data_IF_910390714246
#
_entry.id   IF_910390714246
#
_cell.length_a   1.000
_cell.length_b   1.000
_cell.length_c   1.000
_cell.angle_alpha   90.00
_cell.angle_beta   90.00
_cell.angle_gamma   90.00
#
_symmetry.space_group_name_H-M   'P 1'
#
loop_
_entity.id
_entity.type
_entity.pdbx_description
1 polymer ?
#
# COMPACT_ATOMS: atom_id res chain seq x y z
N UNK A 1 30.58 -33.60 -28.76
CA UNK A 1 29.39 -32.96 -28.91
C UNK A 1 29.13 -31.88 -27.78
N UNK A 2 29.36 -30.84 -28.04
CA UNK A 2 29.45 -29.62 -26.45
C UNK A 2 28.07 -29.62 -25.92
N UNK A 3 27.21 -30.67 -25.44
CA UNK A 3 25.88 -29.65 -25.21
C UNK A 3 25.66 -28.43 -24.35
N UNK A 4 25.78 -27.36 -24.62
CA UNK A 4 25.67 -26.29 -24.14
C UNK A 4 24.04 -26.04 -23.56
N UNK A 5 24.34 -26.07 -22.20
CA UNK A 5 23.30 -25.89 -21.38
C UNK A 5 22.28 -24.43 -20.91
N UNK A 6 21.34 -23.85 -21.92
CA UNK A 6 20.93 -22.92 -22.11
C UNK A 6 20.62 -22.66 -20.50
N UNK A 7 20.86 -21.76 -19.64
CA UNK A 7 20.53 -21.80 -18.65
C UNK A 7 18.99 -21.07 -18.83
N UNK A 8 18.60 -21.63 -18.28
CA UNK A 8 16.97 -21.19 -17.35
C UNK A 8 17.72 -19.80 -16.97
N UNK A 9 17.11 -18.51 -17.74
CA UNK A 9 16.98 -17.29 -17.34
C UNK A 9 15.67 -17.23 -16.30
N UNK A 10 15.58 -18.01 -15.12
CA UNK A 10 14.32 -17.70 -14.25
C UNK A 10 13.93 -16.65 -14.06
N UNK A 11 13.16 -16.08 -14.86
CA UNK A 11 12.54 -15.10 -14.35
C UNK A 11 12.22 -15.44 -12.67
N UNK A 12 12.89 -15.15 -11.86
CA UNK A 12 12.78 -14.61 -10.42
C UNK A 12 11.75 -13.64 -10.05
N UNK A 13 10.32 -13.69 -10.63
CA UNK A 13 9.02 -12.94 -10.37
C UNK A 13 8.16 -13.10 -9.60
N UNK A 14 8.92 -13.74 -8.06
CA UNK A 14 8.20 -14.06 -6.95
C UNK A 14 8.37 -12.30 -6.05
N UNK A 15 7.22 -11.51 -5.80
CA UNK A 15 7.67 -10.64 -5.03
C UNK A 15 6.33 -9.85 -5.60
N UNK A 16 5.24 -9.10 -4.73
CA UNK A 16 3.70 -9.27 -4.78
C UNK A 16 3.83 -7.88 -5.84
N UNK A 17 2.57 -7.59 -6.22
CA UNK A 17 2.42 -6.29 -6.46
C UNK A 17 0.89 -5.52 -5.90
N UNK A 18 1.97 -4.25 -5.26
CA UNK A 18 1.61 -2.96 -5.19
C UNK A 18 2.49 -2.11 -5.64
N UNK A 19 2.11 -1.11 -5.90
CA UNK A 19 2.58 -0.34 -7.32
C UNK A 19 4.20 0.50 -6.79
N UNK A 20 5.12 0.23 -7.82
CA UNK A 20 5.63 1.65 -8.50
C UNK A 20 6.60 0.56 -9.24
N UNK A 21 6.73 1.50 -10.81
CA UNK A 21 7.55 0.51 -11.73
C UNK A 21 8.99 0.51 -11.15
N UNK A 22 9.27 -0.62 -11.00
CA UNK A 22 10.60 -1.87 -11.38
C UNK A 22 9.98 -2.53 -12.00
N UNK A 23 10.33 -2.80 -13.20
CA UNK A 23 10.55 -2.98 -14.37
C UNK A 23 11.44 -4.92 -14.05
N UNK A 24 11.15 -5.44 -14.76
CA UNK A 24 12.09 -6.83 -14.36
C UNK A 24 13.13 -5.95 -15.60
N UNK A 25 14.11 -4.68 -15.06
CA UNK A 25 15.14 -4.03 -15.80
C UNK A 25 16.23 -5.08 -15.31
N UNK A 26 16.56 -6.16 -16.44
CA UNK A 26 17.42 -7.10 -15.97
C UNK A 26 18.94 -6.62 -16.47
N UNK A 27 18.68 -5.07 -17.09
CA UNK A 27 19.67 -4.67 -17.40
C UNK A 27 20.19 -5.17 -19.09
N UNK A 28 21.57 -5.26 -19.14
CA UNK A 28 22.28 -5.11 -20.35
C UNK A 28 22.76 -6.46 -19.98
N UNK A 29 23.08 -7.97 -20.34
CA UNK A 29 23.51 -9.09 -20.57
C UNK A 29 24.22 -9.35 -21.94
N UNK A 30 25.12 -10.11 -21.65
CA UNK A 30 25.80 -10.40 -22.97
C UNK A 30 24.80 -11.51 -23.99
N UNK A 31 23.45 -11.91 -22.91
CA UNK A 31 22.59 -12.54 -24.68
C UNK A 31 20.99 -11.78 -24.62
N UNK A 32 20.98 -11.06 -23.26
CA UNK A 32 19.80 -10.49 -23.71
C UNK A 32 20.19 -9.06 -23.07
N UNK A 33 18.85 -8.15 -22.94
CA UNK A 33 18.56 -6.80 -23.00
C UNK A 33 17.42 -7.12 -22.39
N UNK A 34 16.59 -6.60 -21.54
CA UNK A 34 15.61 -5.32 -20.76
C UNK A 34 15.48 -3.95 -20.65
N UNK A 35 14.19 -3.69 -20.81
CA UNK A 35 14.58 -1.97 -20.21
C UNK A 35 12.71 -1.61 -20.95
N UNK A 36 12.81 -0.02 -20.66
CA UNK A 36 11.36 0.35 -21.39
C UNK A 36 11.80 1.54 -22.80
N UNK A 37 10.94 1.16 -23.55
CA UNK A 37 10.74 2.16 -24.60
C UNK A 37 10.77 2.79 -24.24
N UNK A 38 12.24 3.99 -25.47
CA UNK A 38 12.09 5.76 -25.23
C UNK A 38 11.98 5.39 -26.49
N UNK A 39 12.14 4.98 -27.89
CA UNK A 39 11.60 5.21 -29.38
C UNK A 39 11.26 4.06 -30.03
N UNK A 40 10.67 4.10 -31.24
CA UNK A 40 10.34 3.39 -31.79
C UNK A 40 10.53 3.38 -33.35
N UNK A 41 11.50 2.88 -34.12
CA UNK A 41 11.98 3.00 -35.84
C UNK A 41 11.66 2.25 -36.60
N UNK A 42 11.31 2.11 -37.81
CA UNK A 42 11.00 1.10 -39.14
C UNK A 42 11.79 -0.31 -38.41
N UNK A 43 12.79 -0.53 -38.10
CA UNK A 43 13.94 -1.35 -38.10
C UNK A 43 14.61 -1.07 -36.54
N UNK A 44 14.21 -0.15 -35.75
CA UNK A 44 15.36 -0.27 -34.10
C UNK A 44 14.09 -0.06 -33.25
N UNK A 45 14.32 -0.34 -31.85
CA UNK A 45 14.10 0.22 -31.15
C UNK A 45 15.25 0.75 -29.99
N UNK A 46 14.87 2.10 -29.59
CA UNK A 46 15.62 1.95 -28.03
C UNK A 46 15.23 2.03 -26.77
N UNK A 47 15.94 1.13 -26.33
CA UNK A 47 15.83 0.58 -24.89
C UNK A 47 16.32 1.64 -23.61
N UNK A 48 15.74 2.40 -22.66
CA UNK A 48 16.31 2.35 -21.42
C UNK A 48 16.19 1.50 -20.58
N UNK A 49 17.34 0.89 -20.41
CA UNK A 49 17.77 -0.14 -19.13
C UNK A 49 19.22 0.72 -17.85
N UNK A 50 18.21 0.08 -16.91
CA UNK A 50 18.95 0.29 -15.33
C UNK A 50 21.06 0.55 -15.74
N UNK A 51 21.25 -0.38 -16.77
CA UNK A 51 22.85 -0.22 -17.12
C UNK A 51 23.04 1.20 -18.00
N UNK A 52 22.37 1.66 -19.20
CA UNK A 52 22.21 2.73 -20.18
C UNK A 52 21.54 2.47 -21.13
N UNK A 53 21.19 3.10 -21.90
CA UNK A 53 20.72 2.91 -23.20
C UNK A 53 20.90 2.04 -24.05
N UNK A 54 20.54 0.94 -25.33
CA UNK A 54 20.44 -0.02 -25.76
C UNK A 54 19.83 0.34 -27.20
N UNK A 55 20.13 -0.02 -28.21
CA UNK A 55 19.88 0.25 -29.68
C UNK A 55 19.44 -1.31 -29.76
N UNK A 56 18.37 -1.67 -30.03
CA UNK A 56 17.97 -2.91 -30.25
C UNK A 56 17.68 -2.88 -32.04
N UNK A 57 18.39 -3.48 -32.95
CA UNK A 57 18.47 -3.83 -34.57
C UNK A 57 17.26 -4.95 -34.24
N UNK A 58 16.48 -4.53 -35.42
CA UNK A 58 15.21 -5.90 -35.76
C UNK A 58 15.94 -5.93 -37.26
N UNK A 59 14.89 -7.39 -37.64
CA UNK A 59 15.52 -7.71 -38.71
C UNK A 59 13.84 -8.64 -39.15
N UNK A 60 13.59 -9.13 -40.22
CA UNK A 60 12.40 -9.96 -40.57
C UNK A 60 12.85 -11.21 -40.31
N UNK A 61 13.60 -11.63 -39.28
CA UNK A 61 13.67 -12.91 -38.99
C UNK A 61 13.76 -12.55 -37.22
N UNK A 62 13.13 -11.47 -36.91
CA UNK A 62 13.33 -11.07 -35.06
C UNK A 62 11.40 -11.03 -34.39
N UNK A 63 11.21 -12.28 -33.84
CA UNK A 63 10.38 -13.27 -32.93
C UNK A 63 9.41 -12.08 -31.83
N UNK A 64 8.48 -11.38 -32.33
CA UNK A 64 7.74 -10.65 -31.36
C UNK A 64 6.88 -11.74 -30.39
N UNK A 65 6.96 -11.97 -29.07
CA UNK A 65 5.89 -12.24 -28.30
C UNK A 65 5.58 -11.59 -26.95
N UNK A 66 4.13 -11.55 -26.74
CA UNK A 66 3.31 -11.10 -25.59
C UNK A 66 3.51 -11.85 -24.21
N UNK A 67 4.43 -11.03 -23.50
CA UNK A 67 4.34 -12.05 -21.94
C UNK A 67 2.57 -11.69 -21.20
N UNK A 68 2.03 -12.74 -21.11
CA UNK A 68 0.84 -12.49 -20.05
C UNK A 68 0.86 -11.57 -18.93
N UNK A 69 0.05 -10.80 -18.64
CA UNK A 69 0.15 -9.85 -17.46
C UNK A 69 0.16 -10.64 -16.20
N UNK A 70 -1.12 -11.66 -16.08
CA UNK A 70 -1.41 -12.71 -15.18
C UNK A 70 -0.48 -13.63 -15.08
N UNK A 71 0.60 -14.14 -15.51
CA UNK A 71 1.74 -15.11 -15.86
C UNK A 71 2.58 -14.76 -16.72
N UNK A 72 3.91 -13.84 -15.64
CA UNK A 72 4.99 -13.66 -16.69
C UNK A 72 5.92 -14.09 -16.98
N UNK A 73 5.79 -15.55 -17.53
CA UNK A 73 6.61 -16.66 -17.68
C UNK A 73 6.67 -16.55 -19.22
N UNK A 74 7.94 -16.27 -19.84
CA UNK A 74 8.52 -16.72 -20.96
C UNK A 74 7.84 -17.36 -22.04
N UNK A 75 7.79 -18.80 -21.11
CA UNK A 75 6.81 -19.59 -21.97
C UNK A 75 5.67 -19.87 -22.06
N UNK A 76 4.61 -18.87 -21.47
CA UNK A 76 3.56 -18.61 -21.61
C UNK A 76 3.39 -17.15 -22.70
N UNK A 77 4.52 -16.96 -23.43
CA UNK A 77 4.37 -15.82 -24.39
C UNK A 77 3.64 -15.98 -25.54
N UNK A 78 2.83 -15.62 -25.81
CA UNK A 78 1.93 -15.98 -26.83
C UNK A 78 2.50 -14.95 -28.01
N UNK A 79 2.00 -15.25 -29.83
CA UNK A 79 2.59 -14.99 -30.56
C UNK A 79 2.02 -13.03 -30.90
N UNK A 80 3.21 -12.11 -31.28
CA UNK A 80 2.51 -10.81 -30.99
C UNK A 80 3.21 -9.95 -32.52
N UNK A 81 3.09 -8.55 -32.64
CA UNK A 81 3.91 -8.17 -33.50
C UNK A 81 4.86 -6.88 -33.14
N UNK A 82 5.60 -6.35 -34.36
CA UNK A 82 6.24 -5.35 -34.15
C UNK A 82 4.91 -4.33 -34.33
N UNK A 83 3.89 -3.92 -34.26
CA UNK A 83 2.79 -2.95 -34.47
C UNK A 83 2.46 -2.74 -33.32
N UNK A 84 2.38 -3.93 -32.01
CA UNK A 84 2.06 -3.70 -30.85
C UNK A 84 3.31 -3.40 -29.56
N UNK A 85 4.47 -2.31 -30.02
CA UNK A 85 5.58 -2.23 -29.56
C UNK A 85 5.02 -0.52 -29.54
N UNK A 86 5.09 -0.34 -27.91
CA UNK A 86 4.45 1.34 -28.14
C UNK A 86 5.60 1.98 -27.25
N UNK A 87 5.76 3.64 -27.39
CA UNK A 87 6.66 3.96 -26.50
C UNK A 87 5.88 4.06 -24.98
N UNK A 88 7.09 3.57 -23.86
CA UNK A 88 6.70 3.01 -22.55
C UNK A 88 6.83 1.61 -22.13
N UNK A 89 6.79 0.85 -23.08
CA UNK A 89 6.21 -0.16 -22.92
C UNK A 89 7.75 -0.87 -22.13
N UNK A 90 7.73 -2.21 -21.61
CA UNK A 90 8.65 -2.93 -20.84
C UNK A 90 9.16 -4.17 -22.21
N UNK A 91 10.30 -4.14 -22.49
CA UNK A 91 10.78 -5.42 -23.40
C UNK A 91 11.53 -6.09 -22.80
N UNK A 92 12.13 -7.52 -23.09
CA UNK A 92 13.13 -8.34 -22.99
C UNK A 92 13.51 -8.70 -24.15
N UNK A 93 14.80 -8.61 -24.42
CA UNK A 93 15.00 -8.61 -25.89
C UNK A 93 16.21 -9.83 -25.74
N UNK A 94 16.29 -10.64 -26.66
CA UNK A 94 17.78 -11.67 -26.90
C UNK A 94 17.88 -11.43 -27.86
N UNK A 95 19.11 -11.69 -27.94
CA UNK A 95 19.95 -11.65 -29.08
C UNK A 95 22.07 -11.07 -28.22
N UNK A 96 22.87 -11.38 -29.06
CA UNK A 96 24.22 -11.60 -28.75
C UNK A 96 24.43 -10.07 -28.64
N UNK A 97 24.37 -9.27 -27.43
CA UNK A 97 24.73 -7.95 -27.33
C UNK A 97 26.61 -7.77 -28.09
N UNK A 98 26.36 -7.16 -28.62
CA UNK A 98 27.56 -6.38 -28.71
C UNK A 98 29.05 -6.02 -27.81
N UNK A 99 29.93 -5.85 -28.45
CA UNK A 99 30.96 -5.96 -27.07
C UNK A 99 31.24 -4.42 -26.14
N UNK A 100 30.48 -3.44 -26.71
CA UNK A 100 30.36 -2.10 -27.01
C UNK A 100 29.40 -1.64 -25.57
N UNK A 101 28.25 -2.76 -25.45
CA UNK A 101 27.33 -3.08 -24.94
C UNK A 101 26.41 -1.95 -25.44
N UNK A 102 26.01 -1.31 -26.38
CA UNK A 102 25.69 -0.19 -27.42
C UNK A 102 24.27 -1.02 -28.18
N UNK A 103 24.54 -1.95 -28.90
CA UNK A 103 23.07 -2.80 -29.80
C UNK A 103 23.35 -4.35 -29.88
N UNK A 104 21.82 -4.85 -29.77
CA UNK A 104 21.65 -6.03 -30.11
C UNK A 104 21.03 -6.37 -31.22
N UNK A 105 21.39 -7.40 -31.83
CA UNK A 105 20.50 -7.80 -33.44
C UNK A 105 19.41 -8.60 -32.37
N UNK A 106 18.26 -8.24 -32.76
CA UNK A 106 17.30 -9.03 -31.72
C UNK A 106 16.91 -10.55 -32.63
N UNK A 107 16.95 -11.57 -31.39
CA UNK A 107 16.39 -12.52 -31.87
C UNK A 107 14.53 -12.99 -31.75
N UNK A 108 14.82 -12.73 -30.27
CA UNK A 108 13.23 -12.18 -30.03
C UNK A 108 13.00 -11.35 -29.03
N UNK A 109 11.74 -10.67 -29.28
CA UNK A 109 11.43 -9.57 -28.42
C UNK A 109 10.05 -9.66 -27.58
N UNK A 110 9.79 -9.78 -26.31
CA UNK A 110 9.39 -10.15 -25.49
C UNK A 110 8.59 -9.14 -25.16
N UNK A 111 7.58 -8.72 -25.05
CA UNK A 111 6.66 -7.80 -24.80
C UNK A 111 5.97 -7.50 -23.65
N UNK A 112 5.78 -6.58 -22.38
CA UNK A 112 4.79 -6.54 -21.47
C UNK A 112 4.19 -4.99 -21.62
N UNK A 113 3.66 -4.74 -21.82
CA UNK A 113 2.36 -3.28 -22.52
C UNK A 113 2.41 -2.43 -21.39
N UNK A 114 2.15 -1.11 -21.47
CA UNK A 114 2.19 -0.77 -20.29
C UNK A 114 0.19 -0.70 -19.72
N UNK A 115 0.22 -0.81 -20.76
CA UNK A 115 -1.89 -1.19 -20.43
C UNK A 115 -1.97 -2.46 -19.76
N UNK A 116 -1.05 -3.77 -20.00
CA UNK A 116 -1.66 -4.96 -19.51
C UNK A 116 -0.92 -4.80 -18.05
N UNK A 117 0.44 -4.09 -17.66
CA UNK A 117 0.67 -3.71 -16.70
C UNK A 117 -0.36 -3.08 -15.78
N UNK A 118 -1.35 -2.07 -16.42
CA UNK A 118 -2.57 -1.64 -15.64
C UNK A 118 -3.52 -1.98 -15.59
N UNK A 119 -4.06 -2.93 -16.12
CA UNK A 119 -4.63 -3.51 -15.90
C UNK A 119 -4.77 -4.88 -14.72
N UNK A 120 -3.51 -5.34 -14.90
CA UNK A 120 -2.99 -6.56 -13.98
C UNK A 120 -2.95 -5.41 -12.46
N UNK A 121 -2.53 -4.30 -12.20
CA UNK A 121 -2.67 -3.55 -10.93
C UNK A 121 -4.08 -3.25 -10.87
N UNK A 122 -4.86 -2.95 -11.76
CA UNK A 122 -6.45 -2.54 -11.42
C UNK A 122 -6.66 -3.67 -11.06
N UNK A 123 -6.76 -4.95 -11.66
CA UNK A 123 -7.30 -5.83 -10.96
C UNK A 123 -6.84 -6.76 -9.51
N UNK A 124 -5.43 -6.61 -9.63
CA UNK A 124 -4.81 -6.87 -8.00
C UNK A 124 -5.72 -5.99 -7.22
N UNK A 125 -5.31 -4.63 -7.22
CA UNK A 125 -6.06 -3.97 -6.08
C UNK A 125 -7.88 -3.84 -6.27
N UNK A 126 -8.35 -4.45 -6.94
CA UNK A 126 -9.97 -5.08 -6.65
C UNK A 126 -10.04 -6.24 -5.93
N UNK A 127 -8.88 -7.21 -6.59
CA UNK A 127 -8.97 -8.64 -5.58
C UNK A 127 -8.48 -7.79 -4.08
N UNK A 128 -7.72 -7.31 -3.71
CA UNK A 128 -7.16 -6.67 -2.54
C UNK A 128 -7.98 -5.89 -1.70
N UNK A 129 -8.93 -5.21 -2.72
CA UNK A 129 -10.14 -4.25 -1.57
C UNK A 129 -11.24 -5.47 -1.49
N UNK A 130 -11.48 -6.76 -1.83
CA UNK A 130 -13.00 -7.20 -2.11
C UNK A 130 -12.12 -8.54 -1.45
N UNK A 131 -11.30 -9.05 -1.80
CA UNK A 131 -10.91 -10.23 -0.59
C UNK A 131 -9.39 -10.01 0.43
N UNK A 132 -9.44 -8.89 0.19
CA UNK A 132 -8.07 -8.71 1.38
C UNK A 132 -8.66 -8.20 2.61
N UNK A 133 -7.42 -8.60 3.71
CA UNK A 133 -7.79 -7.85 4.70
C UNK A 133 -6.54 -7.07 5.43
N UNK A 134 -6.50 -6.27 6.13
CA UNK A 134 -5.06 -5.37 7.14
C UNK A 134 -5.71 -5.31 8.51
N UNK A 135 -4.88 -5.45 9.03
CA UNK A 135 -4.64 -5.28 10.71
C UNK A 135 -3.24 -5.20 11.19
N UNK A 136 -3.17 -5.12 12.64
CA UNK A 136 -1.98 -5.54 13.56
C UNK A 136 -2.06 -6.85 13.77
N UNK A 137 -0.90 -7.37 13.84
CA UNK A 137 -0.58 -8.75 14.89
C UNK A 137 -0.87 -8.73 16.18
N UNK A 138 -1.87 -9.20 16.91
CA UNK A 138 -2.13 -9.47 18.15
C UNK A 138 -1.67 -10.37 18.71
N UNK A 139 -1.58 -11.96 18.42
CA UNK A 139 -0.71 -12.65 18.76
C UNK A 139 -0.31 -13.82 17.63
N UNK A 140 0.83 -14.57 17.68
CA UNK A 140 1.22 -15.95 16.87
C UNK A 140 1.03 -16.92 17.33
N UNK A 141 0.94 -18.67 17.23
CA UNK A 141 0.51 -19.65 17.44
C UNK A 141 1.45 -20.62 16.26
N UNK A 142 3.11 -20.39 17.06
CA UNK A 142 3.80 -21.01 15.93
C UNK A 142 3.72 -22.65 15.83
N UNK A 143 2.89 -23.54 16.33
CA UNK A 143 2.35 -24.66 16.68
C UNK A 143 1.37 -25.02 15.04
N UNK A 144 0.64 -24.17 15.63
CA UNK A 144 -0.77 -23.92 14.32
C UNK A 144 -0.72 -23.30 13.03
N UNK A 145 0.57 -22.61 13.27
CA UNK A 145 0.78 -21.22 12.30
C UNK A 145 -0.60 -20.28 12.17
N UNK A 146 -1.02 -20.33 13.35
CA UNK A 146 -2.16 -18.89 12.96
C UNK A 146 -1.65 -17.88 13.81
N UNK A 147 -2.16 -16.35 13.17
CA UNK A 147 -1.69 -15.07 13.11
C UNK A 147 -3.24 -14.68 14.03
N UNK A 148 -3.27 -14.43 14.97
CA UNK A 148 -4.36 -13.62 15.36
C UNK A 148 -4.06 -11.92 15.12
N UNK A 149 -5.15 -11.31 14.22
CA UNK A 149 -4.95 -9.92 13.62
C UNK A 149 -6.16 -9.10 14.38
N UNK A 150 -5.49 -7.85 14.87
CA UNK A 150 -6.73 -7.31 15.10
C UNK A 150 -7.09 -6.19 14.16
N UNK A 151 -8.44 -6.67 13.64
CA UNK A 151 -8.92 -5.73 12.70
C UNK A 151 -9.54 -4.49 12.94
N UNK A 152 -9.45 -3.41 12.73
CA UNK A 152 -10.14 -1.95 12.96
C UNK A 152 -11.00 -1.96 12.02
N UNK A 153 -12.40 -2.19 12.51
CA UNK A 153 -13.51 -1.62 11.45
C UNK A 153 -14.53 -0.44 12.02
N UNK A 154 -15.22 -0.19 11.41
CA UNK A 154 -16.17 1.10 11.39
C UNK A 154 -16.55 1.06 12.82
N UNK A 155 -17.09 -0.24 13.08
CA UNK A 155 -17.81 -0.98 14.05
C UNK A 155 -16.83 -1.38 15.30
N UNK A 156 -16.06 -0.75 15.90
CA UNK A 156 -15.08 -1.56 16.18
C UNK A 156 -13.80 -2.04 15.48
N UNK A 157 -12.81 -2.55 16.81
CA UNK A 157 -11.93 -3.80 16.47
C UNK A 157 -12.56 -5.10 16.89
N UNK A 158 -12.10 -5.86 16.27
CA UNK A 158 -12.58 -7.59 16.22
C UNK A 158 -11.43 -8.24 15.69
N UNK A 159 -11.00 -9.25 16.18
CA UNK A 159 -10.17 -10.15 16.23
C UNK A 159 -10.42 -11.13 15.06
N UNK A 160 -9.44 -11.11 14.08
CA UNK A 160 -9.64 -12.03 12.99
C UNK A 160 -8.14 -13.38 13.34
N UNK A 161 -8.33 -14.48 12.88
CA UNK A 161 -7.29 -15.75 12.89
C UNK A 161 -7.23 -15.84 11.57
N UNK A 162 -5.69 -15.70 10.99
CA UNK A 162 -5.33 -16.14 9.84
C UNK A 162 -4.62 -16.85 9.54
N UNK A 163 -4.77 -17.94 8.54
CA UNK A 163 -3.77 -19.35 8.47
C UNK A 163 -3.45 -19.35 7.07
N UNK A 164 -2.31 -19.27 6.88
CA UNK A 164 -1.51 -19.52 5.89
C UNK A 164 -1.79 -20.67 5.04
N UNK A 165 -1.95 -20.66 3.56
CA UNK A 165 -2.09 -21.94 2.50
C UNK A 165 -0.63 -22.83 2.44
N UNK A 166 -0.71 -23.96 2.21
CA UNK A 166 0.47 -24.41 1.98
C UNK A 166 1.60 -24.10 1.22
N UNK A 167 0.94 -22.69 0.33
CA UNK A 167 1.91 -22.64 -1.06
C UNK A 167 2.20 -21.03 -0.76
N UNK A 168 1.44 -19.95 0.58
CA UNK A 168 1.74 -19.36 0.78
C UNK A 168 2.52 -18.11 0.30
N UNK A 169 2.42 -17.21 -0.53
CA UNK A 169 3.48 -16.20 -0.68
C UNK A 169 3.29 -15.09 0.70
N UNK A 170 5.00 -15.33 1.17
CA UNK A 170 5.39 -14.46 2.48
C UNK A 170 6.22 -13.65 2.49
N UNK A 171 5.78 -12.48 2.10
CA UNK A 171 6.87 -11.32 1.88
C UNK A 171 6.57 -10.37 3.01
N UNK A 172 7.79 -9.37 3.74
CA UNK A 172 7.87 -8.26 4.21
C UNK A 172 8.94 -7.49 4.00
N UNK A 173 8.28 -6.22 3.94
CA UNK A 173 9.23 -5.24 3.64
C UNK A 173 10.15 -4.75 4.57
N UNK A 174 11.53 -4.04 3.53
CA UNK A 174 12.49 -4.12 4.10
C UNK A 174 12.33 -2.91 4.79
N UNK A 175 13.45 -3.01 6.50
CA UNK A 175 13.49 -1.72 6.54
C UNK A 175 14.04 -0.59 6.18
N UNK A 176 13.40 0.65 6.61
CA UNK A 176 13.97 1.70 6.22
C UNK A 176 13.09 1.86 4.19
N UNK A 177 12.16 0.84 4.31
CA UNK A 177 11.57 1.19 2.34
C UNK A 177 10.15 0.72 2.86
N UNK A 178 9.51 2.03 2.24
CA UNK A 178 7.87 1.96 1.44
C UNK A 178 7.70 1.11 0.11
N UNK A 179 9.04 0.30 -0.86
CA UNK A 179 8.43 -0.24 -1.55
C UNK A 179 8.94 -1.76 -1.72
N UNK A 180 7.47 -2.26 -2.47
CA UNK A 180 7.31 -3.04 -2.24
C UNK A 180 8.05 -3.90 -3.03
N UNK A 181 9.16 -3.72 -4.17
CA UNK A 181 10.25 -4.13 -4.64
C UNK A 181 11.56 -4.74 -3.83
N UNK A 182 11.56 -4.23 -2.52
CA UNK A 182 12.55 -4.12 -1.77
C UNK A 182 11.63 -5.51 -0.68
N UNK A 183 10.99 -5.76 -0.83
CA UNK A 183 9.99 -6.77 0.35
C UNK A 183 10.76 -7.45 -0.43
N UNK A 184 11.27 -8.36 0.85
CA UNK A 184 12.17 -9.65 1.03
C UNK A 184 10.89 -11.23 1.34
N UNK A 185 11.77 -11.88 0.60
CA UNK A 185 10.71 -13.30 0.97
C UNK A 185 11.02 -13.37 2.64
N UNK A 186 10.06 -13.85 3.15
CA UNK A 186 10.12 -13.87 4.47
C UNK A 186 8.95 -15.18 5.10
N UNK A 187 9.82 -15.67 6.31
CA UNK A 187 9.23 -16.76 6.64
C UNK A 187 7.96 -16.61 8.11
N UNK A 188 7.12 -17.52 8.66
CA UNK A 188 6.55 -17.12 9.13
C UNK A 188 7.14 -16.85 10.57
N UNK A 189 7.98 -17.35 10.72
CA UNK A 189 9.07 -17.52 12.13
C UNK A 189 9.47 -15.54 12.28
N UNK A 190 9.51 -15.21 11.12
CA UNK A 190 10.06 -13.50 10.72
C UNK A 190 8.77 -12.39 11.23
N UNK A 191 7.61 -13.14 11.66
CA UNK A 191 6.10 -12.28 11.73
C UNK A 191 6.34 -11.62 13.84
N UNK A 192 6.14 -11.27 14.19
CA UNK A 192 6.24 -10.07 15.31
C UNK A 192 4.89 -9.72 15.38
N UNK A 193 4.69 -9.98 17.08
CA UNK A 193 3.20 -9.31 17.43
C UNK A 193 3.16 -7.85 17.47
N UNK A 194 2.30 -7.32 17.21
CA UNK A 194 2.69 -5.65 16.95
C UNK A 194 2.86 -5.10 15.50
N UNK A 195 3.64 -6.12 14.67
CA UNK A 195 3.46 -5.84 13.09
C UNK A 195 2.40 -5.60 12.11
N UNK A 196 2.33 -4.51 11.41
CA UNK A 196 1.49 -4.58 10.82
C UNK A 196 1.30 -5.76 9.56
N UNK A 197 -0.14 -6.11 9.06
CA UNK A 197 0.11 -7.71 8.21
C UNK A 197 -1.48 -6.95 7.66
N UNK A 198 -1.02 -7.20 6.23
CA UNK A 198 -2.13 -7.51 4.80
C UNK A 198 -2.09 -8.45 4.52
N UNK A 199 -3.75 -9.34 4.64
CA UNK A 199 -3.32 -11.07 3.38
C UNK A 199 -4.50 -10.84 2.68
N UNK A 200 -4.45 -11.71 1.25
CA UNK A 200 -5.01 -11.96 0.56
C UNK A 200 -5.64 -13.40 0.75
N UNK A 201 -6.70 -13.64 -0.12
CA UNK A 201 -7.22 -15.13 0.27
C UNK A 201 -8.54 -15.59 0.76
N UNK A 202 -9.16 -16.10 1.13
CA UNK A 202 -10.92 -16.35 1.67
C UNK A 202 -11.17 -15.97 2.90
N UNK A 203 -12.32 -15.23 2.85
CA UNK A 203 -12.76 -15.34 4.25
C UNK A 203 -14.00 -16.01 4.69
N UNK A 204 -14.16 -16.48 5.95
CA UNK A 204 -15.16 -17.48 6.30
C UNK A 204 -16.62 -16.76 6.27
N UNK A 205 -17.78 -16.76 6.08
CA UNK A 205 -18.91 -16.43 6.34
C UNK A 205 -19.31 -15.29 7.34
N UNK A 206 -18.51 -15.33 8.29
CA UNK A 206 -18.73 -14.86 9.78
C UNK A 206 -17.67 -13.59 9.78
N UNK A 207 -16.40 -13.66 8.91
CA UNK A 207 -15.25 -13.18 8.90
C UNK A 207 -14.43 -12.85 10.23
N UNK A 208 -14.33 -14.68 10.92
CA UNK A 208 -13.66 -14.56 11.85
C UNK A 208 -12.49 -15.65 11.37
N UNK A 209 -12.19 -16.07 10.84
CA UNK A 209 -11.04 -16.86 10.11
C UNK A 209 -10.88 -16.10 8.51
N UNK A 210 -9.47 -16.51 8.60
CA UNK A 210 -8.95 -15.90 7.25
C UNK A 210 -7.75 -16.98 6.51
N UNK A 211 -8.17 -17.48 5.02
CA UNK A 211 -7.24 -18.59 4.63
C UNK A 211 -6.25 -17.89 3.59
N UNK A 212 -5.11 -17.47 4.24
CA UNK A 212 -4.57 -16.56 3.50
C UNK A 212 -3.50 -17.13 2.36
N UNK A 213 -3.75 -16.83 0.88
CA UNK A 213 -3.05 -17.44 -0.15
C UNK A 213 -1.67 -16.29 -0.22
N UNK A 214 -1.47 -15.28 0.49
CA UNK A 214 -0.38 -13.81 0.39
C UNK A 214 -0.57 -13.28 1.63
N UNK A 215 0.55 -13.27 2.14
CA UNK A 215 0.88 -12.44 3.64
C UNK A 215 2.09 -11.26 2.98
N UNK A 216 1.20 -9.88 3.38
CA UNK A 216 2.37 -8.98 3.45
C UNK A 216 2.49 -8.27 4.80
N UNK A 217 4.00 -8.38 5.44
CA UNK A 217 4.25 -7.53 6.97
C UNK A 217 4.77 -6.88 6.99
N UNK A 218 5.03 -5.76 7.79
CA UNK A 218 6.01 -4.71 7.81
C UNK A 218 5.50 -4.62 9.44
N UNK A 219 7.03 -4.12 10.24
CA UNK A 219 6.94 -3.62 11.27
C UNK A 219 6.98 -1.67 10.87
N UNK A 220 5.46 -1.47 10.99
CA UNK A 220 4.97 0.29 10.98
C UNK A 220 5.65 0.94 11.93
N UNK A 221 5.71 1.82 12.27
CA UNK A 221 5.14 2.99 13.30
C UNK A 221 5.25 4.55 12.37
N UNK A 222 4.03 5.49 13.85
CA UNK A 222 4.00 6.24 13.66
C UNK A 222 4.82 7.37 14.57
N UNK A 223 5.45 8.50 14.14
CA UNK A 223 6.44 9.59 14.65
C UNK A 223 5.53 10.95 13.93
N UNK A 224 5.43 11.61 15.59
CA UNK A 224 4.95 12.98 15.15
C UNK A 224 5.54 13.87 16.22
N UNK A 225 5.99 15.21 15.53
CA UNK A 225 7.12 16.17 15.53
C UNK A 225 6.36 17.67 15.30
N UNK A 226 6.85 18.55 15.56
CA UNK A 226 7.20 19.76 15.24
C UNK A 226 8.51 19.92 14.33
N UNK A 227 8.08 20.34 13.33
CA UNK A 227 9.14 20.53 12.26
C UNK A 227 10.28 21.65 12.98
N UNK A 228 11.31 21.56 12.91
CA UNK A 228 12.70 22.64 14.19
C UNK A 228 13.37 22.79 12.96
N UNK A 229 13.92 22.39 11.55
CA UNK A 229 14.70 22.54 10.65
C UNK A 229 13.87 21.56 9.16
N UNK A 230 14.33 22.36 8.39
CA UNK A 230 13.89 21.50 6.62
C UNK A 230 15.41 21.55 6.02
N UNK A 231 15.94 20.46 5.34
CA UNK A 231 17.41 20.78 4.90
C UNK A 231 16.71 19.80 3.05
N UNK A 232 16.20 21.41 2.17
CA UNK A 232 15.82 20.78 1.32
C UNK A 232 16.50 20.23 -0.16
N UNK A 233 17.77 20.07 0.07
CA UNK A 233 18.84 19.80 -0.97
C UNK A 233 19.16 18.11 -0.16
N UNK A 234 18.97 18.07 0.97
CA UNK A 234 18.68 17.06 0.75
C UNK A 234 17.58 16.21 1.39
N UNK A 235 16.43 16.57 1.11
CA UNK A 235 15.08 16.02 1.14
C UNK A 235 15.29 15.83 2.65
N UNK A 236 15.69 15.64 3.64
CA UNK A 236 15.31 16.01 5.01
C UNK A 236 14.63 16.77 6.02
N UNK A 237 13.69 16.87 6.79
CA UNK A 237 13.18 17.34 8.01
C UNK A 237 13.51 17.22 9.60
N UNK A 238 13.94 18.30 9.78
CA UNK A 238 14.41 17.62 11.27
C UNK A 238 12.85 17.78 11.94
N UNK A 239 12.76 16.84 13.07
CA UNK A 239 11.23 17.55 13.93
C UNK A 239 11.98 16.89 15.19
N UNK A 240 11.54 17.69 16.54
CA UNK A 240 11.17 17.61 17.30
C UNK A 240 10.33 16.48 18.05
N UNK A 241 10.53 15.45 18.42
CA UNK A 241 9.37 14.60 18.32
C UNK A 241 8.74 14.28 19.87
N UNK A 242 7.19 14.57 19.63
CA UNK A 242 6.27 14.93 20.67
C UNK A 242 6.22 13.77 21.68
N UNK A 243 6.88 12.25 21.62
CA UNK A 243 6.60 11.61 22.64
C UNK A 243 8.05 11.63 23.19
N UNK A 244 9.26 10.93 22.78
CA UNK A 244 10.37 11.65 22.96
C UNK A 244 11.27 12.48 23.57
N UNK A 245 10.53 13.75 22.94
CA UNK A 245 11.19 15.12 23.37
C UNK A 245 12.96 15.24 22.81
N UNK A 246 12.88 14.33 21.79
CA UNK A 246 14.17 14.61 20.97
C UNK A 246 14.45 14.90 19.93
N UNK A 247 14.93 15.22 19.19
CA UNK A 247 15.50 15.50 17.66
C UNK A 247 15.32 14.59 17.02
N UNK A 248 14.87 13.84 16.01
CA UNK A 248 14.96 13.14 15.17
C UNK A 248 14.84 13.53 13.34
N UNK A 249 15.38 13.19 12.60
CA UNK A 249 15.93 13.34 11.56
C UNK A 249 14.95 12.28 10.26
N UNK A 250 13.64 13.12 9.51
CA UNK A 250 13.07 12.56 8.74
C UNK A 250 13.50 12.61 7.29
N UNK A 251 13.92 11.13 6.43
CA UNK A 251 14.44 11.28 5.09
C UNK A 251 13.08 11.19 4.17
N UNK A 252 12.79 12.30 3.69
CA UNK A 252 11.85 12.42 2.20
C UNK A 252 12.19 11.53 0.87
N UNK A 253 12.17 10.48 1.18
CA UNK A 253 12.51 9.66 -0.15
C UNK A 253 11.38 9.80 -1.18
N UNK A 254 11.91 9.14 -2.58
CA UNK A 254 11.29 9.69 -3.87
C UNK A 254 9.99 8.96 -3.75
N UNK A 255 9.73 8.00 -3.07
CA UNK A 255 8.71 7.14 -2.86
C UNK A 255 7.85 7.28 -1.79
N UNK A 256 8.01 8.38 -0.72
CA UNK A 256 7.28 8.79 0.35
C UNK A 256 5.94 9.67 -0.07
N UNK A 257 5.06 9.19 0.12
CA UNK A 257 3.58 10.13 0.09
C UNK A 257 3.35 11.41 1.08
N UNK A 258 3.53 12.29 0.32
CA UNK A 258 3.54 13.71 1.27
C UNK A 258 2.15 14.23 0.95
N UNK A 259 1.38 14.72 1.85
CA UNK A 259 -0.32 15.50 1.64
C UNK A 259 -0.59 16.22 2.97
N UNK A 260 -1.22 17.00 2.69
CA UNK A 260 -1.79 17.90 3.61
C UNK A 260 -3.11 17.47 4.44
N UNK A 261 -3.59 17.52 5.11
CA UNK A 261 -4.45 17.29 6.26
C UNK A 261 -5.53 18.50 5.99
N UNK A 262 -6.62 18.55 5.55
CA UNK A 262 -7.40 19.57 5.33
C UNK A 262 -8.24 19.80 6.86
N UNK A 263 -7.85 21.21 6.88
CA UNK A 263 -7.71 21.84 8.40
C UNK A 263 -9.24 21.57 9.17
N UNK A 264 -10.38 22.51 8.01
CA UNK A 264 -11.73 21.96 8.56
C UNK A 264 -11.94 20.42 8.86
N UNK A 265 -11.33 19.33 8.32
CA UNK A 265 -11.80 17.61 8.44
C UNK A 265 -10.98 17.46 9.62
N UNK A 266 -9.75 18.09 10.01
CA UNK A 266 -9.12 17.96 10.99
C UNK A 266 -9.62 17.85 12.49
N UNK A 267 -9.99 19.55 12.24
CA UNK A 267 -10.67 19.85 13.59
C UNK A 267 -12.05 19.19 13.66
N UNK A 268 -12.70 18.70 12.66
CA UNK A 268 -13.85 17.78 12.80
C UNK A 268 -13.60 16.38 13.08
N UNK A 269 -13.02 15.89 12.45
CA UNK A 269 -12.49 14.66 12.99
C UNK A 269 -12.00 14.77 14.55
N UNK A 270 -10.93 15.59 14.56
CA UNK A 270 -10.26 15.49 15.95
C UNK A 270 -11.90 15.68 17.24
N UNK A 271 -12.37 16.66 16.99
CA UNK A 271 -13.66 16.27 17.71
C UNK A 271 -14.81 15.58 18.16
N UNK A 272 -14.96 14.90 17.07
CA UNK A 272 -15.74 13.68 16.67
C UNK A 272 -15.14 12.60 17.42
N UNK A 273 -13.56 12.33 17.94
CA UNK A 273 -12.70 11.20 18.30
C UNK A 273 -12.91 11.64 19.92
N UNK A 274 -12.65 13.41 20.11
CA UNK A 274 -12.81 13.66 21.92
C UNK A 274 -14.30 13.08 22.18
N UNK A 275 -15.41 13.31 21.74
CA UNK A 275 -17.16 13.05 21.68
C UNK A 275 -17.17 11.67 21.77
N UNK A 276 -16.41 10.95 20.94
CA UNK A 276 -16.17 9.22 20.81
C UNK A 276 -15.28 8.83 22.51
N UNK A 277 -14.11 9.42 22.68
CA UNK A 277 -13.75 9.29 23.83
C UNK A 277 -14.05 9.59 25.31
N UNK A 278 -15.00 10.29 25.51
CA UNK A 278 -15.80 11.29 26.30
C UNK A 278 -17.28 10.66 26.50
N UNK A 279 -17.36 9.31 25.73
CA UNK A 279 -18.71 8.33 25.76
C UNK A 279 -20.03 9.14 25.12
N UNK A 280 -19.82 10.45 24.95
CA UNK A 280 -21.02 11.17 24.45
C UNK A 280 -21.53 10.62 23.45
N UNK A 281 -22.46 10.16 23.17
CA UNK A 281 -23.29 9.45 22.02
C UNK A 281 -24.17 10.59 21.93
N UNK A 282 -24.31 11.43 20.24
CA UNK A 282 -25.12 12.28 20.31
C UNK A 282 -26.48 11.34 20.81
N UNK A 283 -26.80 12.37 21.52
CA UNK A 283 -28.14 11.72 22.86
C UNK A 283 -29.28 11.35 21.44
N UNK A 284 -29.79 10.50 21.05
CA UNK A 284 -30.78 10.30 20.39
C UNK A 284 -32.13 10.83 21.66
N UNK A 285 -32.55 12.39 21.35
CA UNK A 285 -32.47 13.48 22.42
C UNK A 285 -34.54 12.68 22.30
N UNK A 286 -34.82 11.87 23.63
CA UNK A 286 -36.16 11.38 23.76
C UNK A 286 -36.08 12.91 24.16
N UNK A 287 -36.93 13.63 23.07
CA UNK A 287 -38.46 14.49 23.44
C UNK A 287 -39.70 13.80 24.83
N UNK A 288 -38.93 13.84 26.10
CA UNK A 288 -39.99 13.99 26.87
C UNK A 288 -40.92 14.49 26.58
N UNK A 289 -41.98 14.97 26.36
CA UNK A 289 -43.16 16.25 26.28
C UNK A 289 -43.51 16.20 27.78
N UNK A 290 -43.59 17.77 28.33
CA UNK A 290 -44.41 17.54 30.13
C UNK A 290 -45.56 17.05 29.87
N UNK A 291 -45.80 16.46 31.10
CA UNK A 291 -47.09 16.36 31.73
C UNK A 291 -48.64 17.10 31.18
N UNK A 292 -49.25 16.52 30.11
CA UNK A 292 -50.37 17.87 30.04
C UNK A 292 -51.73 16.64 30.08
N UNK A 293 -52.52 16.93 31.19
CA UNK A 293 -53.96 16.47 30.77
C UNK A 293 -54.53 16.47 29.71
N UNK A 294 -54.92 15.55 28.70
CA UNK A 294 -56.34 15.81 28.14
C UNK A 294 -57.11 14.30 28.01
N UNK A 295 -58.17 14.07 27.42
CA UNK A 295 -59.19 12.81 27.82
C UNK A 295 -59.72 13.18 26.06
N UNK A 296 -59.34 12.28 26.06
CA UNK A 296 -60.55 11.87 25.01
C UNK A 296 -60.27 11.99 23.14
N UNK A 297 -60.65 11.34 22.12
CA UNK A 297 -60.81 11.65 20.58
C UNK A 297 -60.04 10.50 20.08
N UNK A 298 -61.26 9.27 19.75
CA UNK A 298 -60.58 8.31 18.49
C UNK A 298 -60.69 9.25 17.10
N UNK A 299 -59.60 8.86 15.83
CA UNK A 299 -59.64 8.68 14.97
C UNK A 299 -59.16 8.18 13.97
N UNK A 300 -59.35 7.54 13.34
CA UNK A 300 -59.10 6.71 12.37
C UNK A 300 -56.92 6.66 11.90
N UNK A 301 -56.47 5.66 11.81
CA UNK A 301 -55.37 5.93 11.11
C UNK A 301 -55.36 4.42 9.77
N UNK A 302 -55.38 5.77 8.69
CA UNK A 302 -55.71 5.18 7.52
C UNK A 302 -53.89 4.08 7.32
N UNK A 303 -54.04 3.01 6.47
CA UNK A 303 -52.92 2.15 5.82
C UNK A 303 -52.72 3.02 4.62
N UNK A 304 -51.34 3.36 4.90
CA UNK A 304 -50.61 3.53 3.69
C UNK A 304 -49.30 2.32 3.67
N UNK A 305 -48.88 1.67 2.93
CA UNK A 305 -48.19 0.75 2.78
C UNK A 305 -46.60 1.62 2.89
N UNK A 306 -45.89 1.06 3.74
CA UNK A 306 -44.53 0.96 3.91
C UNK A 306 -43.35 0.56 2.58
N UNK A 307 -43.48 1.32 1.71
CA UNK A 307 -42.79 0.97 0.66
C UNK A 307 -41.14 1.49 1.58
N UNK A 308 -40.57 0.66 2.02
CA UNK A 308 -39.10 0.20 2.37
C UNK A 308 -38.43 0.49 1.29
N UNK A 309 -37.82 2.10 2.01
CA UNK A 309 -37.10 2.42 0.95
C UNK A 309 -35.46 1.87 1.11
N UNK A 310 -35.22 1.20 0.18
CA UNK A 310 -34.27 0.90 -0.33
C UNK A 310 -32.86 1.67 0.03
N UNK A 311 -32.52 1.51 1.61
CA UNK A 311 -31.46 2.11 1.81
C UNK A 311 -30.48 1.48 0.70
N UNK A 312 -29.63 2.33 -0.24
CA UNK A 312 -28.94 1.98 -1.56
C UNK A 312 -27.54 2.12 -0.45
N UNK A 313 -27.08 1.04 -0.73
CA UNK A 313 -25.84 1.08 -0.21
C UNK A 313 -24.67 1.84 -0.55
N UNK A 314 -24.81 2.96 -0.09
CA UNK A 314 -23.58 4.28 0.04
C UNK A 314 -22.17 3.39 0.25
N UNK A 315 -21.88 2.31 -0.64
CA UNK A 315 -20.32 2.05 -0.51
C UNK A 315 -19.29 3.04 0.09
N UNK A 316 -19.27 2.49 0.99
CA UNK A 316 -18.13 3.54 1.87
C UNK A 316 -16.67 3.35 1.46
N UNK A 317 -17.00 4.98 1.22
CA UNK A 317 -14.61 5.17 0.73
C UNK A 317 -14.21 4.27 2.04
N UNK A 318 -13.29 3.96 1.70
CA UNK A 318 -12.45 3.47 3.04
C UNK A 318 -11.71 4.89 2.91
N UNK A 319 -11.56 4.46 4.46
CA UNK A 319 -10.38 6.18 5.14
C UNK A 319 -8.96 6.23 4.04
N UNK A 320 -9.08 5.22 3.17
CA UNK A 320 -8.00 5.40 1.77
C UNK A 320 -8.31 5.64 0.42
N UNK A 321 -9.67 5.61 0.40
CA UNK A 321 -9.96 6.36 -0.62
C UNK A 321 -10.20 8.16 -0.49
N UNK A 322 -10.78 8.75 0.96
CA UNK A 322 -10.20 9.58 1.64
C UNK A 322 -8.95 10.35 1.40
N UNK A 323 -8.13 9.72 2.01
CA UNK A 323 -6.58 9.74 1.50
C UNK A 323 -6.11 10.53 0.50
N UNK A 324 -6.21 9.58 -0.57
CA UNK A 324 -6.18 9.67 -1.79
C UNK A 324 -6.48 11.25 -2.31
N UNK A 325 -7.54 11.37 -1.76
CA UNK A 325 -7.99 12.34 -2.01
C UNK A 325 -7.94 13.49 -1.46
N UNK A 326 -6.63 13.83 -0.40
CA UNK A 326 -6.05 14.98 0.42
C UNK A 326 -4.96 15.44 -0.70
N UNK A 327 -5.09 17.23 -0.66
CA UNK A 327 -3.64 17.71 -1.44
C UNK A 327 -2.70 17.57 -1.08
N UNK A 328 -2.13 16.80 -2.17
CA UNK A 328 -0.74 16.64 -2.39
C UNK A 328 0.22 17.67 -2.38
N UNK A 329 1.27 17.88 -1.30
CA UNK A 329 2.21 18.90 -1.30
C UNK A 329 3.98 18.42 -1.56
N UNK A 330 4.76 19.49 -1.32
CA UNK A 330 6.11 18.94 -1.49
C UNK A 330 6.75 19.14 -0.22
N UNK A 331 7.90 19.07 -0.10
CA UNK A 331 8.82 19.36 1.33
C UNK A 331 9.09 21.18 0.98
N UNK A 332 9.21 21.81 0.04
CA UNK A 332 8.56 23.37 -0.15
C UNK A 332 7.29 24.13 0.95
N UNK A 333 6.16 23.09 0.89
CA UNK A 333 5.30 23.61 1.38
C UNK A 333 5.29 23.79 2.56
N UNK A 334 6.14 22.66 3.56
CA UNK A 334 5.97 22.33 4.85
C UNK A 334 7.39 23.63 5.39
N UNK A 335 6.60 23.98 6.82
CA UNK A 335 7.58 25.38 7.49
C UNK A 335 7.72 24.80 8.98
N UNK A 336 9.19 25.81 9.09
CA UNK A 336 9.38 25.37 10.38
C UNK A 336 8.96 25.84 11.32
N UNK A 337 8.04 25.27 13.08
CA UNK A 337 6.58 25.32 13.47
C UNK A 337 6.04 24.09 13.12
N UNK A 338 5.58 23.76 12.08
CA UNK A 338 4.32 23.28 11.30
C UNK A 338 4.54 21.65 12.30
N UNK A 339 3.46 21.05 12.84
CA UNK A 339 2.91 19.71 13.09
C UNK A 339 3.06 18.62 12.16
N UNK A 340 3.44 18.13 11.95
CA UNK A 340 3.70 16.97 10.98
C UNK A 340 4.00 15.35 11.57
N UNK A 341 3.02 14.11 10.83
CA UNK A 341 3.06 12.76 11.23
C UNK A 341 3.28 12.22 10.13
N UNK A 342 4.50 11.04 10.32
CA UNK A 342 4.84 10.24 9.39
C UNK A 342 4.77 8.82 9.90
N UNK A 343 4.17 8.03 9.08
CA UNK A 343 4.21 6.22 9.04
C UNK A 343 6.19 5.95 8.17
N UNK A 344 6.74 5.28 9.33
CA UNK A 344 7.95 4.61 9.04
C UNK A 344 8.11 3.17 9.21
N UNK A 345 8.94 2.37 8.44
CA UNK A 345 9.23 1.15 9.37
C UNK A 345 10.13 1.42 10.49
N UNK A 346 9.98 0.27 11.20
CA UNK A 346 11.04 0.66 12.32
C UNK A 346 12.51 0.17 11.85
N UNK A 347 12.92 1.03 12.40
CA UNK A 347 14.22 1.16 11.99
C UNK A 347 15.55 0.92 12.99
N UNK A 348 16.29 0.11 12.93
CA UNK A 348 17.52 0.34 14.39
C UNK A 348 18.01 1.67 14.81
N UNK A 349 18.15 2.34 13.54
CA UNK A 349 18.76 3.63 14.08
C UNK A 349 17.18 4.64 14.93
N UNK A 350 17.48 4.94 15.48
CA UNK A 350 15.76 5.75 16.47
C UNK A 350 16.45 7.23 16.01
N UNK A 351 17.33 7.61 15.43
CA UNK A 351 17.45 9.12 15.49
C UNK A 351 17.23 9.25 13.99
N UNK A 352 16.82 8.76 12.71
CA UNK A 352 17.02 8.53 11.60
C UNK A 352 15.62 7.95 10.90
N UNK A 353 14.73 8.14 10.15
CA UNK A 353 13.62 7.45 9.50
C UNK A 353 13.68 7.66 8.46
N UNK A 354 13.04 6.99 7.44
CA UNK A 354 12.76 7.69 6.20
C UNK A 354 11.17 6.98 6.20
N UNK A 355 10.56 8.41 6.10
CA UNK A 355 8.93 8.72 5.47
C UNK A 355 8.79 7.47 4.75
N UNK A 356 7.25 6.71 4.97
CA UNK A 356 6.74 6.11 4.02
C UNK A 356 5.41 7.23 2.66
N UNK A 357 4.49 7.57 4.40
CA UNK A 357 3.42 8.65 4.40
C UNK A 357 3.76 9.96 5.02
N UNK A 358 3.92 11.03 5.13
CA UNK A 358 3.68 11.98 5.80
C UNK A 358 2.60 13.18 5.74
N UNK A 359 2.00 13.17 6.82
CA UNK A 359 0.45 14.27 7.06
C UNK A 359 1.40 15.62 7.57
N UNK A 360 1.48 16.97 6.65
CA UNK A 360 1.36 17.87 7.56
C UNK A 360 -0.41 18.04 7.91
N UNK A 361 -0.61 18.79 8.67
CA UNK A 361 -2.16 19.45 9.51
C UNK A 361 -2.43 18.88 10.35
N UNK A 362 -1.53 18.07 11.21
CA UNK A 362 -2.60 16.85 12.29
C UNK A 362 -2.15 17.63 13.47
N UNK A 363 -1.87 18.96 13.38
CA UNK A 363 -1.51 19.44 15.41
C UNK A 363 -3.10 18.98 16.00
N UNK A 364 -4.66 19.25 15.29
CA UNK A 364 -5.90 18.96 16.33
C UNK A 364 -5.96 17.68 16.60
N UNK A 365 -5.16 16.33 15.98
CA UNK A 365 -4.94 15.36 16.51
C UNK A 365 -3.75 15.06 17.88
N UNK A 366 -3.19 16.06 17.85
CA UNK A 366 -1.83 15.73 18.81
C UNK A 366 -2.09 16.44 20.12
N UNK A 367 -3.15 17.65 19.63
CA UNK A 367 -3.27 18.49 20.94
C UNK A 367 -4.23 18.00 21.99
N UNK A 368 -4.82 16.83 21.66
CA UNK A 368 -6.30 15.92 22.46
C UNK A 368 -5.64 15.62 23.30
N UNK A 369 -6.25 15.64 24.81
CA UNK A 369 -5.70 14.96 26.40
C UNK A 369 -5.70 13.33 25.59
N UNK A 370 -4.74 12.59 25.65
CA UNK A 370 -4.34 11.52 25.92
C UNK A 370 -5.10 11.00 27.10
N UNK A 371 -6.22 10.65 26.60
CA UNK A 371 -7.31 9.81 27.36
C UNK A 371 -6.55 8.60 27.93
N UNK A 372 -6.59 8.04 28.97
CA UNK A 372 -5.61 6.76 29.31
C UNK A 372 -7.10 5.79 28.53
N UNK A 373 -6.94 4.77 28.19
CA UNK A 373 -7.95 3.84 26.93
C UNK A 373 -8.39 3.12 28.92
N UNK A 374 -9.94 3.66 29.08
CA UNK A 374 -10.24 2.95 30.27
C UNK A 374 -9.93 1.26 29.69
N UNK A 375 -9.26 0.51 31.32
CA UNK A 375 -9.30 -0.50 31.62
C UNK A 375 -10.23 -1.63 30.97
N UNK A 376 -10.03 -2.01 29.40
CA UNK A 376 -10.98 -2.86 29.02
C UNK A 376 -9.70 -3.43 27.96
N UNK A 377 -9.94 -4.70 28.03
CA UNK A 377 -8.73 -5.71 27.19
C UNK A 377 -8.42 -5.33 25.72
N UNK A 378 -7.55 -4.86 25.57
CA UNK A 378 -7.19 -4.44 24.26
C UNK A 378 -5.26 -4.55 24.52
N UNK A 379 -4.97 -5.37 24.33
CA UNK A 379 -3.24 -5.25 24.61
C UNK A 379 -2.58 -5.35 23.05
N UNK A 380 -2.07 -3.82 23.01
CA UNK A 380 -1.76 -3.88 21.58
C UNK A 380 -0.91 -2.20 22.42
N UNK A 381 0.12 -2.19 22.73
CA UNK A 381 1.24 -1.09 22.74
C UNK A 381 1.60 -0.29 21.90
N UNK A 382 0.76 0.23 21.54
CA UNK A 382 1.10 1.77 20.52
C UNK A 382 0.90 2.56 21.34
N UNK A 383 1.13 3.03 22.40
CA UNK A 383 1.63 4.48 23.01
C UNK A 383 1.79 5.76 22.19
N UNK A 384 0.32 6.51 21.51
CA UNK A 384 0.50 7.74 21.29
C UNK A 384 0.45 8.27 20.23
N UNK A 385 -1.22 8.54 20.23
CA UNK A 385 -1.70 9.35 18.80
C UNK A 385 -2.23 8.43 17.81
N UNK A 386 -3.75 8.55 17.56
CA UNK A 386 -4.44 8.23 16.41
C UNK A 386 -4.37 8.89 15.31
N UNK A 387 -3.75 8.75 14.59
CA UNK A 387 -4.04 10.00 13.43
C UNK A 387 -4.88 9.47 12.06
N UNK A 388 -5.81 9.44 12.09
CA UNK A 388 -6.52 9.09 10.85
C UNK A 388 -5.40 8.72 9.71
N UNK A 389 -5.40 7.64 9.15
CA UNK A 389 -4.87 7.62 7.48
C UNK A 389 -3.31 7.39 7.70
N UNK A 390 -2.59 7.60 9.18
CA UNK A 390 -1.18 7.17 9.32
C UNK A 390 -1.52 5.71 10.34
N UNK A 391 -2.40 5.40 10.97
CA UNK A 391 -2.16 4.42 12.04
C UNK A 391 -2.24 2.95 11.21
N UNK A 392 -1.38 2.69 11.85
CA UNK A 392 -1.04 0.84 11.45
C UNK A 392 -1.39 -0.13 11.04
N UNK A 393 -3.06 -0.16 10.58
CA UNK A 393 -3.54 -1.02 9.93
C UNK A 393 -3.61 -0.72 7.70
N UNK A 394 -3.16 0.56 7.79
CA UNK A 394 -3.21 1.17 6.43
C UNK A 394 -1.56 0.82 6.39
N UNK A 395 -1.67 -0.14 5.01
CA UNK A 395 -0.26 -0.74 3.85
C UNK A 395 -0.32 0.43 3.03
N UNK A 396 1.38 0.95 3.00
CA UNK A 396 1.52 1.67 1.58
C UNK A 396 1.03 1.15 0.48
#
# INVERSE_FOLDING_TARGET
MRKTFILSALFILFGVTGVWAQSADVGIKPNYAGGEVMSVAENKIILQTKDGTIEIALSDKTEYKRVPPDNPSLKAAVAASFADVGVGDKLLVTGMVSADKKTIPAKAVYLLTKSDIAQRQTKEREEWKTRGISGQVKAINPQTKEITVLVRGIVGSRDVTVTPKDNVALVRYAPDSSNYNEAKPNTFNDIKTGDSIRALGDKNADGTTFSAEKIVTGAFQTIAGTITAINAEKNEIIINNIQTKKDVTIVVGKNTVLKQFPAEMAQRMAQMQMMQAVGTQPGQGSLRPPPGNRQGGQTQRQTLPNQAGQGGGMRSGSLDDLLERFPNITAADLKVGDMIAISSTRSSNQERFTAIKLLSGVEPFLKMPQFPQGNGRRGGQDSGFSIPGLDGGNFP
#
